data_IF_637351879639
#
_entry.id   IF_637351879639
#
_cell.length_a   1.000
_cell.length_b   1.000
_cell.length_c   1.000
_cell.angle_alpha   90.00
_cell.angle_beta   90.00
_cell.angle_gamma   90.00
#
_symmetry.space_group_name_H-M   'P 1'
#
loop_
_entity.id
_entity.type
_entity.pdbx_description
1 polymer ?
#
# COMPACT_ATOMS: atom_id res chain seq x y z
N UNK A 1 16.67 25.90 -17.28
CA UNK A 1 15.89 24.84 -18.38
C UNK A 1 15.79 25.61 -19.66
N UNK A 2 16.43 24.18 -20.24
CA UNK A 2 16.69 25.31 -21.98
C UNK A 2 15.05 24.46 -22.89
N UNK A 3 14.45 25.64 -23.52
CA UNK A 3 13.67 25.33 -24.72
C UNK A 3 13.70 24.14 -25.04
N UNK A 4 14.97 23.44 -25.91
CA UNK A 4 14.99 22.35 -26.89
C UNK A 4 14.52 21.05 -25.72
N UNK A 5 14.53 21.06 -24.36
CA UNK A 5 14.12 19.82 -23.36
C UNK A 5 12.64 19.70 -23.57
N UNK A 6 12.19 20.95 -23.62
CA UNK A 6 10.64 20.53 -23.56
C UNK A 6 10.19 20.31 -25.20
N UNK A 7 10.96 20.56 -26.72
CA UNK A 7 10.65 20.31 -27.49
C UNK A 7 10.94 18.68 -27.84
N UNK A 8 11.84 18.37 -27.05
CA UNK A 8 11.84 16.62 -26.91
C UNK A 8 11.88 16.05 -26.17
N UNK A 9 10.36 16.17 -25.31
CA UNK A 9 9.88 15.53 -24.54
C UNK A 9 10.46 14.97 -23.46
N UNK A 10 11.75 15.27 -23.48
CA UNK A 10 12.37 14.70 -21.98
C UNK A 10 12.37 14.93 -20.68
N UNK A 11 10.97 14.58 -20.10
CA UNK A 11 10.57 14.94 -18.55
C UNK A 11 12.05 14.15 -17.96
N UNK A 12 12.46 14.86 -17.15
CA UNK A 12 13.62 14.07 -16.46
C UNK A 12 13.04 13.25 -15.58
N UNK A 13 13.43 11.87 -15.67
CA UNK A 13 12.56 10.70 -14.62
C UNK A 13 12.24 10.92 -12.90
N UNK A 14 11.49 11.22 -12.97
CA UNK A 14 11.34 11.30 -11.25
C UNK A 14 12.08 10.58 -10.43
N UNK A 15 12.97 10.77 -9.77
CA UNK A 15 14.12 9.79 -8.67
C UNK A 15 13.03 9.41 -7.90
N UNK A 16 13.17 8.02 -7.48
CA UNK A 16 13.03 7.87 -6.51
C UNK A 16 13.03 8.27 -4.89
N UNK A 17 11.90 8.39 -4.35
CA UNK A 17 11.70 9.31 -2.80
C UNK A 17 11.25 8.51 -2.07
N UNK A 18 12.01 7.54 -1.61
CA UNK A 18 11.23 6.34 -0.49
C UNK A 18 11.01 7.22 0.93
N UNK A 19 11.55 8.47 1.32
CA UNK A 19 11.26 9.37 2.36
C UNK A 19 9.93 9.46 2.30
N UNK A 20 9.11 9.81 1.81
CA UNK A 20 7.88 9.39 1.28
C UNK A 20 6.93 9.18 2.09
N UNK A 21 7.55 8.26 2.38
CA UNK A 21 6.86 6.71 2.77
C UNK A 21 6.42 6.89 4.56
N UNK A 22 6.88 7.81 4.83
CA UNK A 22 7.01 8.26 6.79
C UNK A 22 6.12 9.60 6.06
N UNK A 23 5.26 9.84 5.42
CA UNK A 23 4.20 10.48 5.32
C UNK A 23 2.44 9.58 6.11
N UNK A 24 2.97 8.42 5.59
CA UNK A 24 1.93 7.33 5.96
C UNK A 24 1.15 7.46 7.37
N UNK A 25 2.10 7.79 8.20
CA UNK A 25 1.22 7.88 9.68
C UNK A 25 0.32 9.22 9.92
N UNK A 26 1.12 10.38 9.39
CA UNK A 26 0.15 11.72 8.98
C UNK A 26 -1.03 11.59 8.53
N UNK A 27 -0.85 10.73 7.06
CA UNK A 27 -2.24 10.36 6.49
C UNK A 27 -3.00 9.39 7.10
N UNK A 28 -2.54 8.62 7.71
CA UNK A 28 -3.46 7.66 8.39
C UNK A 28 -4.52 8.35 9.63
N UNK A 29 -3.77 9.11 10.11
CA UNK A 29 -5.00 9.84 10.89
C UNK A 29 -5.84 10.90 10.04
N UNK A 30 -5.59 11.43 9.09
CA UNK A 30 -6.48 12.61 8.49
C UNK A 30 -7.66 11.50 7.50
N UNK A 31 -6.91 10.21 7.30
CA UNK A 31 -7.92 9.21 6.57
C UNK A 31 -9.13 8.64 7.85
N UNK A 32 -8.20 8.12 9.05
CA UNK A 32 -9.52 8.18 10.33
C UNK A 32 -10.34 9.18 10.34
N UNK A 33 -9.99 10.25 10.03
CA UNK A 33 -10.80 11.41 10.51
C UNK A 33 -12.02 11.60 9.58
N UNK A 34 -11.21 11.64 7.91
CA UNK A 34 -12.45 12.11 6.85
C UNK A 34 -13.10 10.85 6.26
N UNK A 35 -12.72 9.48 6.55
CA UNK A 35 -13.50 8.63 5.85
C UNK A 35 -13.65 7.23 7.24
N UNK A 36 -13.00 6.87 8.38
CA UNK A 36 -13.35 6.48 9.08
C UNK A 36 -12.11 4.99 9.37
N UNK A 37 -10.82 4.72 8.10
CA UNK A 37 -10.09 3.34 7.60
C UNK A 37 -9.13 3.72 9.02
N UNK A 38 -8.85 2.66 9.70
CA UNK A 38 -7.63 2.91 10.37
C UNK A 38 -6.72 1.57 9.51
N UNK A 39 -5.44 1.75 9.88
CA UNK A 39 -4.21 0.80 9.32
C UNK A 39 -4.55 -1.13 9.65
N UNK A 40 -4.58 -1.47 8.87
CA UNK A 40 -4.83 -3.11 9.26
C UNK A 40 -3.74 -3.62 9.92
N UNK A 41 -2.60 -3.33 9.93
CA UNK A 41 -0.78 -3.29 10.45
C UNK A 41 -0.21 -4.52 9.63
N UNK A 42 -0.78 -4.56 8.41
CA UNK A 42 -0.26 -5.38 6.74
C UNK A 42 0.16 -4.01 5.84
N UNK A 43 1.26 -4.58 5.38
CA UNK A 43 2.11 -4.05 4.32
C UNK A 43 3.15 -4.54 3.65
N UNK A 44 3.49 -4.41 2.40
CA UNK A 44 4.18 -4.73 1.28
C UNK A 44 4.97 -4.29 0.12
N UNK A 45 6.24 -5.02 -0.53
CA UNK A 45 6.86 -4.49 -1.29
C UNK A 45 6.73 -4.97 -2.31
N UNK A 46 6.29 -4.48 -3.63
CA UNK A 46 6.12 -5.55 -4.92
C UNK A 46 7.73 -5.42 -5.77
N UNK A 47 7.84 -6.27 -6.53
CA UNK A 47 8.90 -6.00 -7.29
C UNK A 47 8.78 -7.39 -8.20
N UNK A 48 8.91 -7.03 -9.77
CA UNK A 48 9.38 -7.90 -10.47
C UNK A 48 10.23 -8.78 -10.23
N UNK A 49 9.73 -10.45 -10.60
CA UNK A 49 10.29 -11.71 -10.15
C UNK A 49 12.05 -11.95 -10.81
N UNK A 50 12.80 -11.24 -9.80
CA UNK A 50 14.39 -11.70 -10.20
C UNK A 50 14.63 -13.34 -10.22
N UNK A 51 15.28 -13.98 -10.71
CA UNK A 51 15.94 -15.14 -10.37
C UNK A 51 17.95 -14.51 -10.32
N UNK A 52 18.04 -16.03 -9.64
CA UNK A 52 19.96 -15.80 -9.30
C UNK A 52 20.22 -15.54 -7.94
N UNK A 53 21.23 -16.37 -7.62
CA UNK A 53 21.58 -16.44 -5.94
C UNK A 53 22.01 -14.71 -5.53
N UNK A 54 22.94 -13.67 -6.24
CA UNK A 54 22.16 -12.18 -5.73
C UNK A 54 21.24 -12.28 -5.18
N UNK A 55 20.14 -12.26 -5.71
CA UNK A 55 19.18 -11.11 -5.46
C UNK A 55 18.74 -12.44 -3.86
N UNK A 56 18.53 -13.12 -4.12
CA UNK A 56 17.93 -14.99 -3.15
C UNK A 56 18.95 -14.22 -1.74
N UNK A 57 20.07 -13.88 -1.55
CA UNK A 57 21.00 -13.74 -0.42
C UNK A 57 20.88 -12.24 -0.25
N UNK A 58 20.41 -11.13 -1.04
CA UNK A 58 20.30 -10.05 -0.66
C UNK A 58 18.74 -10.07 0.04
N UNK A 59 17.77 -10.66 -0.26
CA UNK A 59 16.64 -11.21 -0.01
C UNK A 59 16.72 -11.94 1.25
N UNK A 60 17.64 -12.56 1.93
CA UNK A 60 17.49 -13.40 3.12
C UNK A 60 18.02 -11.98 3.93
N UNK A 61 18.80 -11.64 3.47
CA UNK A 61 19.71 -10.66 4.61
C UNK A 61 18.53 -9.59 4.80
N UNK A 62 17.67 -8.98 4.02
CA UNK A 62 16.73 -7.97 4.43
C UNK A 62 16.15 -8.81 5.56
N UNK A 63 15.19 -10.20 5.25
CA UNK A 63 14.38 -10.79 5.67
C UNK A 63 15.37 -10.82 7.50
N UNK A 64 16.22 -11.23 7.47
CA UNK A 64 17.01 -11.56 8.70
C UNK A 64 17.17 -10.58 9.05
N UNK A 65 16.92 -9.31 8.41
CA UNK A 65 17.88 -8.06 9.10
C UNK A 65 16.03 -7.13 10.42
N UNK A 66 15.40 -7.54 9.36
CA UNK A 66 13.58 -7.25 9.61
C UNK A 66 13.27 -7.99 10.93
N UNK A 67 13.49 -9.63 10.80
CA UNK A 67 13.03 -10.52 11.66
C UNK A 67 14.43 -10.19 13.21
N UNK A 68 15.41 -9.75 13.43
CA UNK A 68 15.66 -9.61 14.21
C UNK A 68 15.44 -8.63 14.85
N UNK A 69 14.94 -7.50 14.81
CA UNK A 69 13.89 -6.73 15.87
C UNK A 69 13.19 -7.46 16.44
N UNK A 70 13.45 -6.63 18.07
CA UNK A 70 13.30 -7.12 19.03
C UNK A 70 11.74 -7.19 19.67
N UNK A 71 11.72 -5.86 19.17
CA UNK A 71 10.33 -5.12 19.09
C UNK A 71 9.02 -5.99 18.19
N UNK A 72 9.38 -6.77 17.03
CA UNK A 72 9.05 -7.07 16.50
C UNK A 72 7.93 -8.17 16.83
N UNK A 73 6.54 -7.97 16.94
CA UNK A 73 5.57 -8.90 17.79
C UNK A 73 5.14 -9.38 16.64
N UNK A 74 4.80 -9.30 15.56
CA UNK A 74 4.27 -9.65 14.66
C UNK A 74 4.85 -11.06 13.59
N UNK A 75 4.07 -11.82 12.75
CA UNK A 75 4.86 -12.97 12.22
C UNK A 75 6.26 -12.35 10.74
N UNK A 76 6.92 -13.32 10.89
CA UNK A 76 8.28 -13.21 10.35
C UNK A 76 7.69 -12.44 8.59
N UNK A 77 8.76 -11.35 8.70
CA UNK A 77 8.56 -11.20 7.07
C UNK A 77 8.78 -12.51 6.04
N UNK A 78 7.39 -12.05 4.82
CA UNK A 78 7.43 -12.96 4.25
C UNK A 78 7.85 -12.84 2.84
N UNK A 79 8.46 -13.85 2.03
CA UNK A 79 8.15 -13.31 0.51
C UNK A 79 7.08 -14.72 -0.11
N UNK A 80 6.60 -13.35 -1.00
CA UNK A 80 5.06 -13.96 -1.44
C UNK A 80 4.98 -14.12 -2.90
N UNK A 81 4.58 -15.09 -3.77
CA UNK A 81 4.66 -15.14 -5.69
C UNK A 81 3.08 -15.07 -5.86
N UNK A 82 2.46 -13.45 -6.59
CA UNK A 82 1.32 -13.55 -6.91
C UNK A 82 0.90 -14.71 -7.93
N UNK A 83 -0.24 -14.37 -8.57
CA UNK A 83 -0.88 -15.01 -9.88
C UNK A 83 -0.34 -14.22 -11.37
N UNK A 84 0.18 -13.23 -11.32
CA UNK A 84 0.44 -12.36 -12.01
C UNK A 84 2.27 -12.52 -12.36
N UNK A 85 3.02 -12.96 -11.04
CA UNK A 85 4.39 -13.18 -11.35
C UNK A 85 5.42 -12.20 -10.71
N UNK A 86 4.24 -11.53 -10.18
CA UNK A 86 5.23 -10.58 -9.25
C UNK A 86 5.73 -11.07 -8.39
N UNK A 87 6.82 -10.55 -7.06
CA UNK A 87 6.71 -11.10 -5.63
C UNK A 87 6.81 -9.94 -4.86
N UNK A 88 6.84 -10.46 -3.74
CA UNK A 88 6.04 -9.74 -2.44
C UNK A 88 7.08 -9.83 -1.47
N UNK A 89 7.74 -8.64 -1.01
CA UNK A 89 7.94 -9.09 0.31
C UNK A 89 7.17 -8.27 1.03
N UNK A 90 6.32 -9.42 2.59
CA UNK A 90 5.02 -8.96 2.77
C UNK A 90 5.47 -8.74 4.60
N UNK A 91 5.18 -7.85 5.10
CA UNK A 91 5.26 -6.92 6.70
C UNK A 91 4.36 -6.96 7.31
N UNK A 92 4.24 -7.20 8.49
CA UNK A 92 3.07 -7.29 9.21
C UNK A 92 3.31 -6.74 10.63
N UNK A 93 2.73 -5.50 11.15
CA UNK A 93 2.85 -5.44 12.79
C UNK A 93 1.16 -5.42 13.22
N UNK A 94 1.26 -4.69 14.61
CA UNK A 94 0.07 -4.28 15.22
C UNK A 94 -0.30 -3.27 14.18
N UNK A 95 -1.73 -3.11 14.43
CA UNK A 95 -2.06 -1.54 13.66
C UNK A 95 -2.47 -0.65 13.97
N UNK A 96 -1.79 -0.32 15.34
CA UNK A 96 -1.58 0.40 16.17
C UNK A 96 0.38 0.73 15.63
N UNK A 97 1.14 0.33 15.01
CA UNK A 97 2.61 0.27 14.83
C UNK A 97 2.80 0.64 13.43
N UNK A 98 1.84 1.31 13.25
CA UNK A 98 1.92 1.81 11.45
C UNK A 98 3.40 2.35 11.04
N UNK A 99 4.10 3.50 12.15
CA UNK A 99 5.40 4.00 12.06
C UNK A 99 6.25 2.76 11.70
N UNK A 100 6.53 1.65 12.60
CA UNK A 100 7.54 0.22 12.38
C UNK A 100 7.27 -0.58 10.99
N UNK A 101 5.72 -0.27 10.56
CA UNK A 101 5.52 -1.25 9.36
C UNK A 101 6.16 -0.55 8.10
N UNK A 102 6.05 1.48 8.29
CA UNK A 102 6.60 2.12 7.33
C UNK A 102 7.79 1.44 7.19
N UNK A 103 8.50 1.81 8.11
CA UNK A 103 10.19 1.72 8.52
C UNK A 103 10.68 -0.03 8.36
N UNK A 104 9.87 -0.87 8.26
CA UNK A 104 10.00 -1.98 7.53
C UNK A 104 10.13 -2.00 6.00
N UNK A 105 8.78 -1.26 5.67
CA UNK A 105 8.62 -1.10 3.96
C UNK A 105 9.98 -0.03 3.68
N UNK A 106 10.29 0.93 3.61
CA UNK A 106 11.67 1.67 3.77
C UNK A 106 12.59 0.98 3.70
N UNK A 107 12.94 0.03 4.96
CA UNK A 107 14.43 -1.11 4.60
C UNK A 107 13.95 -1.84 3.50
N UNK A 108 13.18 -2.48 2.93
CA UNK A 108 12.69 -3.58 2.31
C UNK A 108 13.32 -2.75 0.60
N UNK A 109 12.78 -1.81 0.31
CA UNK A 109 12.58 -1.37 -1.05
C UNK A 109 14.38 -0.44 -0.93
N UNK A 110 15.10 0.15 -0.10
CA UNK A 110 16.44 0.59 0.50
C UNK A 110 17.04 -0.03 0.23
N UNK A 111 17.29 -1.65 1.05
CA UNK A 111 18.42 -2.75 0.50
C UNK A 111 18.33 -2.97 -0.80
N UNK A 112 17.10 -2.75 -1.75
CA UNK A 112 17.11 -4.20 -2.94
C UNK A 112 17.46 -2.86 -3.56
N UNK A 113 17.74 -1.23 -3.30
CA UNK A 113 17.75 -0.58 -4.18
C UNK A 113 19.24 -0.17 -4.02
N UNK A 114 19.94 -0.11 -3.03
CA UNK A 114 21.29 -0.29 -2.68
C UNK A 114 22.31 -1.53 -3.44
N UNK A 115 21.43 -2.91 -3.46
CA UNK A 115 21.80 -4.07 -3.87
C UNK A 115 21.34 -4.19 -5.70
N UNK A 116 21.22 -2.58 -6.10
CA UNK A 116 20.97 -2.72 -7.70
C UNK A 116 19.79 -3.12 -8.27
N UNK A 117 19.09 -3.41 -7.40
CA UNK A 117 17.34 -4.43 -7.53
C UNK A 117 16.39 -2.76 -7.83
N UNK A 118 17.23 -1.69 -7.99
CA UNK A 118 15.93 -0.62 -7.93
C UNK A 118 15.14 -0.66 -9.30
N UNK A 119 15.60 -0.92 -10.20
CA UNK A 119 14.40 -1.05 -11.79
C UNK A 119 13.62 -2.41 -11.16
N UNK A 120 13.83 -3.57 -10.42
CA UNK A 120 13.02 -3.95 -10.48
C UNK A 120 11.82 -3.67 -9.40
N UNK A 121 11.77 -2.44 -8.34
CA UNK A 121 11.15 -2.21 -7.71
C UNK A 121 9.60 -1.37 -8.52
N UNK A 122 8.58 -1.82 -7.77
CA UNK A 122 7.22 -1.25 -8.24
C UNK A 122 6.62 -0.40 -7.75
N UNK A 123 6.32 -0.84 -6.46
CA UNK A 123 5.17 -0.18 -5.71
C UNK A 123 5.85 -0.48 -3.77
N UNK A 124 5.12 0.16 -2.93
CA UNK A 124 4.70 -0.37 -1.58
C UNK A 124 3.33 -0.89 -1.85
N UNK A 125 2.27 -1.16 -0.64
CA UNK A 125 1.29 -1.25 -0.47
C UNK A 125 1.28 -1.68 1.12
N UNK A 126 0.00 -0.37 1.77
CA UNK A 126 -0.39 -0.60 3.41
C UNK A 126 -2.06 -0.57 2.94
N UNK A 127 -2.57 -1.58 4.06
CA UNK A 127 -3.57 -2.00 4.23
C UNK A 127 -4.40 -0.93 5.79
N UNK A 128 -5.38 -0.86 5.08
CA UNK A 128 -6.67 0.00 5.81
C UNK A 128 -7.94 -0.66 5.41
N UNK A 129 -8.23 -0.52 6.78
CA UNK A 129 -9.94 -0.94 7.31
C UNK A 129 -11.05 -0.09 7.54
N UNK A 130 -12.36 -0.05 6.97
CA UNK A 130 -13.15 0.65 7.60
C UNK A 130 -13.85 0.03 8.83
N UNK A 131 -13.45 0.95 9.89
CA UNK A 131 -14.34 0.78 11.49
C UNK A 131 -15.16 0.52 11.72
N UNK A 132 -15.95 1.49 10.82
CA UNK A 132 -17.83 1.91 10.99
C UNK A 132 -18.64 0.68 10.99
N UNK A 133 -18.29 -0.36 9.97
CA UNK A 133 -19.04 -1.46 9.97
C UNK A 133 -19.82 -1.98 11.10
N UNK A 134 -19.55 -1.66 12.27
CA UNK A 134 -19.91 -2.85 13.25
C UNK A 134 -20.78 -2.11 14.33
N UNK A 135 -21.09 -0.77 14.30
CA UNK A 135 -21.49 0.15 15.18
C UNK A 135 -22.56 1.07 15.14
N UNK A 136 -24.07 0.47 13.85
CA UNK A 136 -24.93 1.59 13.64
C UNK A 136 -26.10 0.67 13.62
N UNK A 137 -26.22 -0.09 15.10
CA UNK A 137 -27.63 -0.59 15.43
C UNK A 137 -28.21 -0.34 16.66
N UNK A 138 -28.18 0.74 16.82
CA UNK A 138 -28.44 1.63 18.09
C UNK A 138 -29.73 2.09 18.03
N UNK A 139 -31.03 1.20 17.79
CA UNK A 139 -32.44 1.71 17.98
C UNK A 139 -33.06 2.21 17.23
N UNK A 140 -34.07 1.63 16.52
CA UNK A 140 -35.17 1.50 16.45
C UNK A 140 -36.05 -0.13 16.25
N UNK A 141 -36.98 0.00 17.13
CA UNK A 141 -37.44 -1.38 16.68
C UNK A 141 -39.03 -1.25 15.51
N UNK A 142 -38.73 -2.02 14.80
CA UNK A 142 -39.75 -2.25 13.77
C UNK A 142 -39.47 -3.16 12.77
N UNK A 143 -40.44 -4.15 12.97
CA UNK A 143 -40.73 -4.98 11.69
C UNK A 143 -39.72 -5.45 10.59
N UNK A 144 -39.67 -6.90 10.49
CA UNK A 144 -39.36 -8.38 9.63
C UNK A 144 -39.04 -7.77 8.50
N UNK A 145 -37.73 -8.41 8.34
CA UNK A 145 -36.88 -8.67 7.07
C UNK A 145 -35.82 -9.40 7.09
N UNK A 146 -35.77 -10.55 6.91
CA UNK A 146 -34.89 -11.45 6.85
C UNK A 146 -33.88 -11.34 5.60
N UNK A 147 -32.82 -10.81 5.96
CA UNK A 147 -31.72 -10.51 4.92
C UNK A 147 -30.32 -9.99 5.39
N UNK A 148 -29.80 -10.56 6.36
CA UNK A 148 -28.54 -10.47 7.09
C UNK A 148 -27.26 -10.69 6.18
N UNK A 149 -27.05 -9.57 5.14
CA UNK A 149 -25.58 -9.62 4.44
C UNK A 149 -24.71 -8.47 5.66
N UNK A 150 -23.63 -9.68 6.49
CA UNK A 150 -23.22 -9.05 7.42
C UNK A 150 -22.18 -8.57 6.24
N UNK A 151 -22.29 -6.93 6.34
CA UNK A 151 -21.52 -6.04 5.84
C UNK A 151 -19.76 -6.40 6.23
N UNK A 152 -19.52 -7.04 4.68
CA UNK A 152 -17.70 -7.49 4.80
C UNK A 152 -17.39 -5.43 4.82
N UNK A 153 -15.86 -5.80 5.53
CA UNK A 153 -15.45 -4.69 6.03
C UNK A 153 -14.59 -3.95 4.73
N UNK A 154 -14.99 -2.71 4.12
CA UNK A 154 -14.19 -1.91 3.25
C UNK A 154 -12.55 -1.66 3.27
N UNK A 155 -12.02 -2.10 2.14
CA UNK A 155 -10.75 -2.33 2.42
C UNK A 155 -9.93 -1.28 1.69
N UNK A 156 -8.83 -0.84 2.03
CA UNK A 156 -8.56 0.58 0.91
C UNK A 156 -7.14 0.16 1.44
N UNK A 157 -6.16 0.13 -0.18
CA UNK A 157 -4.92 0.12 0.36
C UNK A 157 -4.42 1.77 -0.46
N UNK A 158 -3.22 2.30 0.53
CA UNK A 158 -2.14 3.04 0.24
C UNK A 158 -1.15 2.71 -0.57
N UNK A 159 -1.02 3.04 -2.43
CA UNK A 159 -0.09 2.44 -3.03
C UNK A 159 0.84 3.43 -3.44
N UNK A 160 2.50 3.08 -2.84
CA UNK A 160 3.31 4.00 -3.00
C UNK A 160 4.01 3.06 -4.44
N UNK A 161 4.03 4.70 -5.45
CA UNK A 161 4.63 4.50 -6.88
C UNK A 161 5.73 4.46 -6.58
N UNK A 162 7.02 3.10 -6.42
CA UNK A 162 8.32 3.57 -6.56
C UNK A 162 9.70 4.43 -7.26
N UNK A 163 8.97 4.31 -8.48
CA UNK A 163 9.84 5.35 -9.02
C UNK A 163 9.23 6.74 -9.82
N UNK A 164 8.03 6.78 -8.87
CA UNK A 164 7.43 8.04 -9.29
C UNK A 164 7.78 9.48 -8.10
N UNK A 165 7.54 8.46 -6.70
CA UNK A 165 7.96 8.65 -5.28
C UNK A 165 6.09 9.57 -5.27
N UNK A 166 5.48 8.94 -5.64
CA UNK A 166 3.57 9.23 -5.66
C UNK A 166 2.75 8.14 -5.02
N UNK A 167 1.74 8.66 -4.37
CA UNK A 167 0.77 7.72 -3.91
C UNK A 167 -0.61 7.72 -4.64
N UNK A 168 -1.50 6.55 -4.73
CA UNK A 168 -2.31 6.71 -5.19
C UNK A 168 -3.36 5.42 -4.22
N UNK A 169 -4.78 5.57 -3.85
CA UNK A 169 -5.95 5.11 -2.84
C UNK A 169 -6.40 3.88 -4.05
N UNK A 170 -6.11 2.35 -3.21
CA UNK A 170 -6.77 1.23 -4.13
C UNK A 170 -7.84 0.76 -3.43
N UNK A 171 -9.28 1.04 -3.93
CA UNK A 171 -9.96 0.27 -3.02
C UNK A 171 -11.08 -1.02 -3.92
N UNK A 172 -10.31 -2.21 -3.47
CA UNK A 172 -11.37 -3.14 -4.05
C UNK A 172 -12.77 -3.50 -3.26
N UNK A 173 -13.67 -4.01 -3.97
CA UNK A 173 -15.36 -4.39 -3.97
C UNK A 173 -14.96 -5.55 -3.51
N UNK A 174 -15.92 -5.78 -2.34
CA UNK A 174 -15.87 -7.46 -2.21
C UNK A 174 -16.88 -7.98 -3.40
N UNK A 175 -16.70 -8.99 -3.63
CA UNK A 175 -17.39 -10.38 -4.37
C UNK A 175 -18.27 -9.64 -6.28
N UNK A 176 -18.71 -10.47 -6.98
CA UNK A 176 -19.19 -10.66 -8.43
C UNK A 176 -18.03 -11.05 -9.21
N UNK A 177 -18.94 -11.29 -10.67
CA UNK A 177 -18.22 -12.15 -11.27
C UNK A 177 -17.04 -11.31 -12.31
N UNK A 178 -16.23 -10.73 -11.18
CA UNK A 178 -15.15 -9.92 -11.96
C UNK A 178 -14.25 -8.81 -10.68
N UNK A 179 -13.27 -8.48 -10.95
CA UNK A 179 -12.55 -7.47 -10.15
C UNK A 179 -13.06 -6.12 -10.49
N UNK A 180 -13.59 -5.87 -9.00
CA UNK A 180 -14.18 -3.96 -9.08
C UNK A 180 -13.81 -3.07 -8.42
N UNK A 181 -13.63 -2.22 -8.39
CA UNK A 181 -13.09 -1.17 -7.50
C UNK A 181 -13.70 -0.03 -7.22
N UNK A 182 -13.65 0.82 -5.92
CA UNK A 182 -14.64 1.84 -5.42
C UNK A 182 -14.26 3.48 -5.85
N UNK A 183 -13.88 3.55 -6.80
CA UNK A 183 -13.15 4.70 -7.82
C UNK A 183 -14.14 6.12 -7.27
N UNK A 184 -15.22 6.19 -6.36
CA UNK A 184 -16.02 7.38 -5.87
C UNK A 184 -15.23 7.70 -4.53
N UNK A 185 -14.97 6.27 -3.95
CA UNK A 185 -14.13 6.13 -1.98
C UNK A 185 -12.64 6.62 -2.60
N UNK A 186 -12.09 6.26 -3.45
CA UNK A 186 -10.65 6.29 -4.33
C UNK A 186 -10.45 7.66 -4.37
N UNK A 187 -11.63 8.96 -5.12
CA UNK A 187 -11.33 10.08 -5.30
C UNK A 187 -11.47 10.75 -3.90
N UNK A 188 -12.33 10.36 -3.20
CA UNK A 188 -12.54 11.31 -2.50
C UNK A 188 -11.57 11.18 -1.00
N UNK A 189 -10.84 10.01 -1.15
CA UNK A 189 -9.52 9.70 -0.42
C UNK A 189 -8.38 10.52 -1.22
N UNK A 190 -8.06 10.61 -2.41
CA UNK A 190 -7.59 11.48 -2.79
C UNK A 190 -7.10 12.69 -2.63
N UNK A 191 -8.53 13.39 -2.41
CA UNK A 191 -8.98 14.82 -1.91
C UNK A 191 -8.28 14.72 -0.51
N UNK A 192 -8.80 13.86 0.11
CA UNK A 192 -8.26 14.04 1.83
C UNK A 192 -7.14 13.82 1.91
N UNK A 193 -6.20 13.50 1.29
CA UNK A 193 -4.93 13.20 1.33
C UNK A 193 -3.68 14.24 0.66
N UNK A 194 -4.40 15.05 0.21
CA UNK A 194 -3.41 15.83 -0.69
C UNK A 194 -2.74 16.34 -0.22
N UNK A 195 -2.27 16.89 0.92
CA UNK A 195 -1.44 18.03 1.71
C UNK A 195 -0.98 17.07 2.74
N UNK A 196 -1.37 15.76 2.80
CA UNK A 196 -0.33 14.89 3.59
C UNK A 196 0.21 13.84 2.52
N UNK A 197 0.05 13.64 1.55
CA UNK A 197 1.03 12.62 0.26
C UNK A 197 0.87 13.45 -0.63
N UNK A 198 1.78 13.30 -1.88
CA UNK A 198 2.25 13.52 -2.74
C UNK A 198 1.50 12.62 -3.71
N UNK A 199 0.20 13.12 -3.68
CA UNK A 199 -0.67 12.31 -4.62
C UNK A 199 -0.31 12.08 -6.24
N UNK A 200 -0.43 10.80 -6.86
CA UNK A 200 0.00 10.31 -7.99
C UNK A 200 -1.29 11.36 -9.08
N UNK A 201 -1.44 12.46 -9.68
CA UNK A 201 -2.23 13.25 -10.67
C UNK A 201 -2.72 12.36 -11.89
N UNK A 202 -1.78 11.45 -12.38
CA UNK A 202 -2.20 10.65 -13.55
C UNK A 202 -3.15 9.64 -13.25
N UNK A 203 -4.93 9.85 -13.56
CA UNK A 203 -5.24 7.95 -13.04
C UNK A 203 -4.98 7.31 -13.47
N UNK A 204 -4.38 7.10 -15.34
CA UNK A 204 -4.12 5.64 -15.77
C UNK A 204 -2.42 5.26 -15.00
N UNK A 205 -1.86 5.56 -14.02
CA UNK A 205 -1.22 5.51 -13.44
C UNK A 205 -1.60 4.25 -12.21
N UNK A 206 -2.61 4.76 -11.82
CA UNK A 206 -3.47 3.96 -10.44
C UNK A 206 -4.09 2.52 -11.11
N UNK A 207 -2.75 1.40 -11.42
CA UNK A 207 -2.99 0.48 -11.25
C UNK A 207 -3.59 -0.57 -10.61
N UNK A 208 -4.36 -1.57 -10.80
CA UNK A 208 -5.18 -2.56 -9.97
C UNK A 208 -4.18 -3.17 -9.01
N UNK A 209 -4.11 -3.57 -7.65
CA UNK A 209 -3.17 -4.19 -6.90
C UNK A 209 -4.21 -5.18 -6.37
N UNK A 210 -4.90 -5.98 -7.23
CA UNK A 210 -5.58 -6.84 -6.86
C UNK A 210 -5.07 -8.07 -6.20
N UNK A 211 -5.48 -8.58 -4.84
CA UNK A 211 -4.74 -9.81 -4.15
C UNK A 211 -3.34 -9.36 -3.22
N UNK A 212 -3.29 -7.79 -3.75
CA UNK A 212 -1.68 -7.43 -3.18
C UNK A 212 -1.69 -7.76 -1.72
N UNK A 213 -1.04 -8.57 -1.19
CA UNK A 213 -0.57 -9.00 0.48
C UNK A 213 -0.63 -7.80 1.20
N UNK A 214 -1.55 -8.03 2.47
CA UNK A 214 -1.52 -6.75 3.29
C UNK A 214 -3.18 -5.98 2.81
N UNK A 215 -3.43 -6.45 1.93
CA UNK A 215 -4.54 -5.46 1.63
C UNK A 215 -6.09 -5.65 2.35
#
# INVERSE_FOLDING_TARGET
MGLLDILLGRTKPVAPDLDRLFGLPSAAVTLQAAAGFTPTGGGSVCFATVEGAAFDDVRKEVQALLDADAERTGAPVELVRDEYGYSWMVSRRGPEDLPALVGDLHAVNSALEASGFGPQLLCSVVGFEDVGGSESSGASEGSGGSGGSGGSARRLGLVYLYKRGTFYPFSPLPGGDGQRRDSSLELQVRAALADDLRIEQDLNRWFPVWGAPGL
#
